data_IF_600960190886
#
_entry.id   IF_600960190886
#
_cell.length_a   1.000
_cell.length_b   1.000
_cell.length_c   1.000
_cell.angle_alpha   90.00
_cell.angle_beta   90.00
_cell.angle_gamma   90.00
#
_symmetry.space_group_name_H-M   'P 1'
#
loop_
_entity.id
_entity.type
_entity.pdbx_description
1 polymer ?
2 water ?
#
# COMPACT_ATOMS: atom_id res chain seq x y z
N UNK A 1 7.94 13.33 6.58
CA UNK A 1 7.92 11.86 6.46
C UNK A 1 6.96 11.34 7.50
N UNK A 2 6.40 10.16 7.28
CA UNK A 2 5.57 9.55 8.31
C UNK A 2 6.38 8.44 9.03
N UNK A 3 6.27 8.40 10.37
CA UNK A 3 6.91 7.38 11.19
C UNK A 3 5.84 6.47 11.88
N UNK A 4 6.16 5.21 12.09
CA UNK A 4 5.37 4.32 12.95
C UNK A 4 6.32 3.52 13.83
N UNK A 5 5.90 3.23 15.05
CA UNK A 5 6.73 2.49 15.99
C UNK A 5 5.97 1.33 16.61
N UNK A 6 6.32 0.11 16.23
CA UNK A 6 5.57 -1.06 16.67
C UNK A 6 5.63 -1.23 18.19
N UNK A 7 6.65 -0.67 18.82
CA UNK A 7 6.74 -0.82 20.25
C UNK A 7 5.63 -0.07 20.94
N UNK A 8 4.72 -0.82 21.54
CA UNK A 8 3.63 -0.18 22.25
C UNK A 8 2.57 0.38 21.31
N UNK A 9 2.58 -0.14 20.09
CA UNK A 9 1.52 0.10 19.13
C UNK A 9 0.24 -0.59 19.57
N UNK A 10 -0.86 0.11 19.36
CA UNK A 10 -2.18 -0.42 19.60
C UNK A 10 -3.01 0.02 18.41
N UNK A 11 -4.29 -0.35 18.39
CA UNK A 11 -5.06 -0.04 17.19
C UNK A 11 -5.24 1.45 16.94
N UNK A 12 -5.22 2.24 17.99
CA UNK A 12 -5.36 3.67 17.83
C UNK A 12 -4.13 4.27 17.12
N UNK A 13 -2.92 3.95 17.58
CA UNK A 13 -1.70 4.63 17.14
C UNK A 13 -1.37 4.27 15.71
N UNK A 14 -1.80 3.07 15.33
CA UNK A 14 -1.74 2.62 13.96
C UNK A 14 -2.75 3.34 13.08
N UNK A 15 -3.97 3.54 13.57
CA UNK A 15 -4.89 4.43 12.89
C UNK A 15 -4.31 5.82 12.63
N UNK A 16 -3.70 6.41 13.65
CA UNK A 16 -2.99 7.66 13.52
C UNK A 16 -1.98 7.62 12.38
N UNK A 17 -1.12 6.60 12.38
CA UNK A 17 -0.13 6.43 11.34
C UNK A 17 -0.81 6.36 9.99
N UNK A 18 -1.83 5.53 9.86
CA UNK A 18 -2.44 5.39 8.55
C UNK A 18 -3.11 6.71 8.10
N UNK A 19 -3.60 7.46 9.06
CA UNK A 19 -4.13 8.78 8.79
C UNK A 19 -3.03 9.72 8.32
N UNK A 20 -1.93 9.75 9.04
CA UNK A 20 -0.74 10.53 8.71
C UNK A 20 -0.29 10.26 7.27
N UNK A 21 -0.32 8.98 6.86
CA UNK A 21 0.16 8.57 5.53
C UNK A 21 -0.75 9.11 4.43
N UNK A 22 -2.06 8.90 4.57
CA UNK A 22 -3.03 9.52 3.68
C UNK A 22 -2.77 11.03 3.63
N UNK A 23 -2.52 11.64 4.78
CA UNK A 23 -2.38 13.09 4.85
C UNK A 23 -1.11 13.63 4.21
N UNK A 24 -0.26 12.74 3.70
CA UNK A 24 1.03 13.10 3.11
C UNK A 24 0.95 13.08 1.60
N UNK A 25 0.01 12.33 1.08
CA UNK A 25 -0.17 12.22 -0.35
C UNK A 25 -0.82 13.49 -0.85
N UNK A 26 -0.14 14.21 -1.75
CA UNK A 26 -0.82 15.40 -2.27
C UNK A 26 -1.95 15.07 -3.23
N UNK A 27 -2.92 15.97 -3.31
CA UNK A 27 -3.97 15.90 -4.31
C UNK A 27 -4.48 17.31 -4.56
N UNK A 28 -5.12 17.53 -5.70
CA UNK A 28 -5.70 18.83 -5.99
C UNK A 28 -7.21 18.79 -5.82
N UNK A 29 -7.84 17.70 -6.26
CA UNK A 29 -9.28 17.63 -6.28
C UNK A 29 -9.79 16.50 -5.41
N UNK A 30 -11.07 16.57 -5.05
CA UNK A 30 -11.76 15.41 -4.56
C UNK A 30 -12.76 15.00 -5.64
N UNK A 31 -12.91 13.71 -5.87
CA UNK A 31 -13.91 13.20 -6.78
C UNK A 31 -14.91 12.38 -5.95
N UNK A 32 -16.09 12.97 -5.77
CA UNK A 32 -17.14 12.41 -4.94
C UNK A 32 -16.67 12.30 -3.48
N UNK A 33 -15.88 13.28 -3.08
CA UNK A 33 -15.43 13.47 -1.70
C UNK A 33 -14.17 12.71 -1.30
N UNK A 34 -13.57 12.06 -2.29
CA UNK A 34 -12.35 11.30 -2.13
C UNK A 34 -11.24 12.03 -2.84
N UNK A 35 -10.09 12.25 -2.16
CA UNK A 35 -8.90 12.78 -2.83
C UNK A 35 -8.50 12.05 -4.09
N UNK A 36 -8.28 12.80 -5.16
CA UNK A 36 -7.77 12.30 -6.42
C UNK A 36 -6.26 12.57 -6.49
N UNK A 37 -5.47 11.50 -6.61
CA UNK A 37 -4.02 11.61 -6.52
C UNK A 37 -3.48 12.27 -7.79
N UNK A 38 -2.42 13.05 -7.65
CA UNK A 38 -1.94 13.83 -8.77
C UNK A 38 -1.54 12.87 -9.89
N UNK A 39 -1.60 13.31 -11.17
CA UNK A 39 -1.18 12.42 -12.26
C UNK A 39 0.33 12.21 -12.33
N UNK A 40 1.09 13.23 -11.99
CA UNK A 40 2.51 13.06 -11.76
C UNK A 40 2.99 14.15 -10.86
N UNK A 41 4.09 13.88 -10.19
CA UNK A 41 4.83 14.87 -9.42
C UNK A 41 6.25 14.73 -9.96
N UNK A 42 7.08 15.74 -9.76
CA UNK A 42 8.41 15.74 -10.34
C UNK A 42 9.40 16.28 -9.35
N UNK A 43 10.63 15.78 -9.48
CA UNK A 43 11.69 16.08 -8.53
C UNK A 43 11.70 15.01 -7.46
N UNK A 44 12.35 15.28 -6.34
CA UNK A 44 12.39 14.32 -5.25
C UNK A 44 11.06 14.30 -4.48
N UNK A 45 10.13 15.16 -4.89
CA UNK A 45 8.86 15.33 -4.21
C UNK A 45 7.79 14.33 -4.63
N UNK A 46 8.12 13.50 -5.60
CA UNK A 46 7.25 12.41 -5.98
C UNK A 46 7.28 11.34 -4.90
N UNK A 47 8.28 11.36 -4.02
CA UNK A 47 8.51 10.24 -3.11
C UNK A 47 8.29 10.66 -1.67
N UNK A 48 7.51 9.86 -0.94
CA UNK A 48 7.30 10.01 0.52
C UNK A 48 8.13 8.96 1.27
N UNK A 49 8.72 9.35 2.40
CA UNK A 49 9.56 8.46 3.22
C UNK A 49 8.80 8.03 4.48
N UNK A 50 8.58 6.73 4.63
CA UNK A 50 8.07 6.14 5.87
C UNK A 50 9.20 5.59 6.73
N UNK A 51 9.29 6.03 7.98
CA UNK A 51 10.24 5.48 8.90
C UNK A 51 9.50 4.44 9.72
N UNK A 52 9.87 3.17 9.55
CA UNK A 52 9.26 2.11 10.33
C UNK A 52 10.22 1.56 11.39
N UNK A 53 9.74 1.38 12.61
CA UNK A 53 10.55 0.75 13.66
C UNK A 53 9.94 -0.56 14.21
N UNK A 54 10.76 -1.60 14.37
CA UNK A 54 10.29 -2.87 14.98
C UNK A 54 10.30 -2.77 16.50
N UNK A 55 9.87 -3.82 17.18
CA UNK A 55 9.67 -3.73 18.63
C UNK A 55 10.95 -3.35 19.35
N UNK A 56 12.10 -3.73 18.77
CA UNK A 56 13.40 -3.44 19.38
C UNK A 56 13.95 -2.08 18.98
N UNK A 57 13.16 -1.35 18.20
CA UNK A 57 13.54 -0.01 17.84
C UNK A 57 14.51 0.09 16.68
N UNK A 58 14.59 -0.96 15.89
CA UNK A 58 15.34 -0.92 14.65
C UNK A 58 14.47 -0.36 13.56
N UNK A 59 15.09 0.25 12.57
CA UNK A 59 14.26 0.96 11.63
C UNK A 59 14.61 0.65 10.19
N UNK A 60 13.59 0.65 9.34
CA UNK A 60 13.79 0.78 7.90
C UNK A 60 13.07 2.04 7.40
N UNK A 61 13.59 2.63 6.32
CA UNK A 61 12.91 3.77 5.70
C UNK A 61 12.42 3.35 4.35
N UNK A 62 11.11 3.25 4.20
CA UNK A 62 10.50 2.89 2.92
C UNK A 62 10.22 4.18 2.13
N UNK A 63 10.16 4.08 0.81
CA UNK A 63 9.92 5.24 -0.08
C UNK A 63 8.71 4.94 -0.93
N UNK A 64 7.74 5.85 -0.95
CA UNK A 64 6.45 5.57 -1.57
C UNK A 64 6.22 6.62 -2.65
N UNK A 65 5.90 6.19 -3.85
CA UNK A 65 5.53 7.11 -4.92
C UNK A 65 4.19 7.72 -4.52
N UNK A 66 4.15 9.05 -4.40
CA UNK A 66 2.95 9.70 -3.87
C UNK A 66 1.85 9.86 -4.90
N UNK A 67 2.05 9.31 -6.10
CA UNK A 67 1.03 9.39 -7.15
C UNK A 67 0.19 8.13 -7.29
N UNK A 68 0.71 7.01 -6.77
CA UNK A 68 -0.01 5.72 -6.79
C UNK A 68 0.14 4.91 -5.51
N UNK A 69 0.92 5.43 -4.58
CA UNK A 69 1.24 4.75 -3.33
C UNK A 69 1.96 3.39 -3.52
N UNK A 70 2.74 3.26 -4.61
CA UNK A 70 3.66 2.11 -4.75
C UNK A 70 4.96 2.29 -3.99
N UNK A 71 5.31 1.26 -3.23
CA UNK A 71 6.64 1.10 -2.59
C UNK A 71 7.68 1.01 -3.69
N UNK A 72 8.73 1.81 -3.58
CA UNK A 72 9.75 1.89 -4.63
C UNK A 72 10.96 1.09 -4.21
N UNK A 73 11.38 1.30 -2.96
CA UNK A 73 12.47 0.54 -2.39
C UNK A 73 12.59 0.93 -0.95
N UNK A 74 13.68 0.57 -0.28
CA UNK A 74 13.87 0.92 1.14
C UNK A 74 15.34 0.88 1.50
N UNK A 75 15.69 1.46 2.64
CA UNK A 75 17.07 1.53 3.08
C UNK A 75 17.18 0.82 4.43
N UNK A 76 18.20 -0.01 4.59
CA UNK A 76 18.45 -0.69 5.85
C UNK A 76 19.92 -0.40 6.18
N UNK A 77 20.17 0.21 7.34
CA UNK A 77 21.21 1.23 7.49
C UNK A 77 21.89 1.74 6.23
N UNK A 78 22.96 1.10 5.77
CA UNK A 78 23.75 1.70 4.71
C UNK A 78 23.47 1.17 3.31
N UNK A 79 22.57 0.20 3.20
CA UNK A 79 22.26 -0.38 1.91
C UNK A 79 20.87 0.06 1.47
N UNK A 80 20.67 0.26 0.18
CA UNK A 80 19.33 0.48 -0.27
C UNK A 80 18.95 -0.63 -1.17
N UNK A 81 17.69 -1.02 -1.16
CA UNK A 81 17.20 -2.05 -2.06
C UNK A 81 16.04 -1.44 -2.82
N UNK A 82 16.06 -1.55 -4.14
CA UNK A 82 14.97 -1.01 -4.95
C UNK A 82 14.43 -2.18 -5.72
N UNK A 83 13.16 -2.14 -6.13
CA UNK A 83 12.61 -3.18 -7.00
C UNK A 83 13.22 -3.15 -8.38
N UNK A 84 13.04 -4.23 -9.12
CA UNK A 84 13.64 -4.28 -10.45
C UNK A 84 12.56 -3.85 -11.43
N UNK A 85 12.37 -2.54 -11.50
CA UNK A 85 11.41 -1.95 -12.41
C UNK A 85 11.83 -0.51 -12.63
N UNK A 86 11.41 0.06 -13.76
CA UNK A 86 11.90 1.35 -14.24
C UNK A 86 11.63 2.57 -13.34
N UNK A 87 10.44 2.63 -12.76
CA UNK A 87 10.11 3.69 -11.80
C UNK A 87 11.02 3.62 -10.60
N UNK A 88 11.37 2.40 -10.22
CA UNK A 88 12.17 2.19 -9.01
C UNK A 88 13.62 2.63 -9.26
N UNK A 89 14.12 2.42 -10.48
CA UNK A 89 15.44 2.93 -10.85
C UNK A 89 15.39 4.46 -11.02
N UNK A 90 14.22 4.98 -11.41
CA UNK A 90 14.04 6.42 -11.44
C UNK A 90 14.08 7.00 -10.03
N UNK A 91 13.36 6.36 -9.10
CA UNK A 91 13.34 6.77 -7.70
C UNK A 91 14.73 6.77 -7.10
N UNK A 92 15.51 5.79 -7.52
CA UNK A 92 16.83 5.58 -6.98
C UNK A 92 17.65 6.84 -7.16
N UNK A 93 17.23 7.65 -8.13
CA UNK A 93 17.91 8.89 -8.49
C UNK A 93 17.73 9.97 -7.45
N UNK A 94 16.66 9.86 -6.67
CA UNK A 94 16.25 10.96 -5.83
C UNK A 94 16.34 10.66 -4.34
N UNK A 95 16.29 9.37 -4.01
CA UNK A 95 16.27 8.94 -2.61
C UNK A 95 17.45 8.01 -2.23
N UNK A 96 17.72 7.91 -0.93
CA UNK A 96 18.80 7.14 -0.32
C UNK A 96 20.12 7.27 -1.08
N UNK A 97 20.47 8.50 -1.41
CA UNK A 97 21.64 8.76 -2.26
C UNK A 97 22.95 8.71 -1.47
N UNK A 98 22.84 8.56 -0.15
CA UNK A 98 24.00 8.36 0.69
C UNK A 98 24.09 6.93 1.28
N UNK A 99 23.33 5.99 0.70
CA UNK A 99 23.56 4.58 0.93
C UNK A 99 24.92 4.21 0.37
N UNK A 100 25.70 3.46 1.16
CA UNK A 100 27.03 3.01 0.74
C UNK A 100 26.93 1.97 -0.36
N UNK A 101 25.74 1.39 -0.52
CA UNK A 101 25.61 0.28 -1.42
C UNK A 101 24.15 0.15 -1.78
N UNK A 102 23.88 -0.15 -3.05
CA UNK A 102 22.54 -0.18 -3.59
C UNK A 102 22.31 -1.52 -4.28
N UNK A 103 21.36 -2.31 -3.77
CA UNK A 103 20.99 -3.58 -4.36
C UNK A 103 19.67 -3.52 -5.11
N UNK A 104 19.61 -4.18 -6.24
CA UNK A 104 18.36 -4.30 -6.97
C UNK A 104 17.82 -5.68 -6.67
N UNK A 105 16.60 -5.72 -6.16
CA UNK A 105 15.95 -6.98 -5.89
C UNK A 105 15.67 -7.68 -7.21
N UNK A 106 15.75 -9.01 -7.21
CA UNK A 106 15.53 -9.76 -8.46
C UNK A 106 14.08 -9.86 -8.89
N UNK A 107 13.23 -8.94 -8.44
CA UNK A 107 11.82 -8.94 -8.89
C UNK A 107 11.30 -7.52 -8.90
N UNK A 108 10.16 -7.32 -9.55
CA UNK A 108 9.45 -6.06 -9.48
C UNK A 108 8.43 -6.15 -8.36
N UNK A 109 7.84 -5.02 -7.99
CA UNK A 109 7.12 -4.97 -6.74
C UNK A 109 5.65 -5.26 -6.85
N UNK A 110 5.23 -5.99 -7.87
CA UNK A 110 3.83 -6.30 -7.96
C UNK A 110 3.49 -7.66 -7.42
N UNK A 111 2.24 -7.78 -6.98
CA UNK A 111 1.78 -8.92 -6.20
C UNK A 111 2.13 -10.21 -6.87
N UNK A 112 2.00 -10.24 -8.19
CA UNK A 112 2.20 -11.51 -8.90
C UNK A 112 3.66 -12.01 -8.90
N UNK A 113 4.61 -11.10 -9.07
CA UNK A 113 6.03 -11.44 -9.03
C UNK A 113 6.53 -11.73 -7.64
N UNK A 114 6.17 -10.85 -6.71
CA UNK A 114 6.42 -11.01 -5.28
C UNK A 114 5.88 -12.34 -4.69
N UNK A 115 4.73 -12.82 -5.16
CA UNK A 115 4.17 -14.10 -4.70
C UNK A 115 4.91 -15.26 -5.28
N UNK A 116 5.25 -15.15 -6.56
CA UNK A 116 6.12 -16.13 -7.20
C UNK A 116 7.45 -16.22 -6.46
N UNK A 117 8.04 -15.07 -6.17
CA UNK A 117 9.32 -15.07 -5.47
C UNK A 117 9.21 -15.62 -4.06
N UNK A 118 8.06 -15.41 -3.41
CA UNK A 118 7.89 -15.79 -2.03
C UNK A 118 7.50 -17.26 -1.84
N UNK A 119 6.85 -17.86 -2.83
CA UNK A 119 6.42 -19.24 -2.66
C UNK A 119 5.03 -19.45 -2.04
N UNK A 120 4.39 -18.37 -1.59
CA UNK A 120 2.99 -18.43 -1.16
C UNK A 120 2.16 -17.30 -1.84
N UNK A 121 0.89 -17.56 -2.15
CA UNK A 121 0.02 -16.45 -2.55
C UNK A 121 -0.33 -15.62 -1.32
N UNK A 122 -0.86 -14.42 -1.53
CA UNK A 122 -1.21 -13.50 -0.44
C UNK A 122 -2.19 -14.14 0.57
N UNK A 123 -3.06 -15.00 0.06
CA UNK A 123 -4.14 -15.56 0.85
C UNK A 123 -3.63 -16.45 1.98
N UNK A 124 -2.36 -16.85 1.89
CA UNK A 124 -1.75 -17.77 2.85
C UNK A 124 -0.66 -17.11 3.70
N UNK A 125 -0.58 -15.80 3.67
CA UNK A 125 0.41 -15.10 4.47
C UNK A 125 -0.33 -14.25 5.50
N UNK A 126 -0.06 -14.48 6.79
CA UNK A 126 -0.70 -13.68 7.82
C UNK A 126 -0.27 -12.24 7.80
N UNK A 127 -1.23 -11.35 7.97
CA UNK A 127 -0.90 -9.96 8.14
C UNK A 127 -1.42 -9.59 9.50
N UNK A 128 -0.92 -8.47 10.01
CA UNK A 128 -1.30 -7.96 11.30
C UNK A 128 -0.15 -7.04 11.68
N UNK A 129 -0.20 -6.47 12.87
CA UNK A 129 0.91 -5.70 13.39
C UNK A 129 2.10 -6.52 13.86
N UNK A 130 1.88 -7.72 14.42
CA UNK A 130 3.02 -8.59 14.72
C UNK A 130 3.84 -8.97 13.48
N UNK A 131 3.14 -9.30 12.39
CA UNK A 131 3.78 -9.57 11.10
C UNK A 131 4.54 -8.37 10.55
N UNK A 132 4.08 -7.17 10.84
CA UNK A 132 4.69 -6.00 10.23
C UNK A 132 6.02 -5.84 10.93
N UNK A 133 6.02 -6.14 12.22
CA UNK A 133 7.22 -6.08 13.04
C UNK A 133 8.27 -7.12 12.61
N UNK A 134 7.77 -8.23 12.10
CA UNK A 134 8.59 -9.34 11.66
C UNK A 134 9.09 -9.09 10.22
N UNK A 135 8.27 -8.40 9.44
CA UNK A 135 8.67 -7.97 8.11
C UNK A 135 9.78 -6.91 8.20
N UNK A 136 9.60 -5.92 9.06
CA UNK A 136 10.66 -4.95 9.28
C UNK A 136 11.98 -5.67 9.60
N UNK A 137 11.91 -6.66 10.49
CA UNK A 137 13.10 -7.40 10.93
C UNK A 137 13.75 -8.19 9.83
N UNK A 138 12.93 -8.93 9.11
CA UNK A 138 13.37 -9.61 7.89
C UNK A 138 14.14 -8.68 6.96
N UNK A 139 13.68 -7.44 6.82
CA UNK A 139 14.18 -6.58 5.77
C UNK A 139 15.52 -6.02 6.12
N UNK A 140 15.83 -6.03 7.42
CA UNK A 140 17.05 -5.42 7.88
C UNK A 140 18.24 -6.27 7.44
N UNK A 141 17.98 -7.53 7.10
CA UNK A 141 19.01 -8.39 6.53
C UNK A 141 18.55 -8.95 5.22
N UNK A 142 19.39 -8.75 4.22
CA UNK A 142 19.15 -9.27 2.87
C UNK A 142 18.98 -10.80 2.79
N UNK A 143 17.83 -11.18 2.29
CA UNK A 143 17.51 -12.52 1.89
C UNK A 143 16.35 -12.29 0.95
N UNK A 144 16.54 -12.52 -0.34
CA UNK A 144 15.56 -12.03 -1.30
C UNK A 144 14.26 -12.84 -1.35
N UNK A 145 14.24 -14.02 -0.76
CA UNK A 145 13.04 -14.85 -0.75
C UNK A 145 12.28 -14.42 0.48
N UNK A 146 13.02 -14.16 1.55
CA UNK A 146 12.41 -13.70 2.77
C UNK A 146 11.79 -12.32 2.56
N UNK A 147 12.44 -11.48 1.77
CA UNK A 147 11.95 -10.14 1.48
C UNK A 147 10.70 -10.15 0.58
N UNK A 148 10.62 -11.06 -0.38
CA UNK A 148 9.40 -11.17 -1.17
C UNK A 148 8.21 -11.36 -0.24
N UNK A 149 8.37 -12.23 0.76
CA UNK A 149 7.31 -12.50 1.71
C UNK A 149 7.01 -11.39 2.73
N UNK A 150 8.06 -10.74 3.25
CA UNK A 150 7.93 -9.57 4.11
C UNK A 150 7.45 -8.30 3.39
N UNK A 151 7.69 -8.19 2.09
CA UNK A 151 7.21 -7.04 1.34
C UNK A 151 5.75 -7.21 0.97
N UNK A 152 5.29 -8.47 0.89
CA UNK A 152 3.87 -8.72 0.75
C UNK A 152 3.05 -8.23 1.94
N UNK A 153 3.63 -8.35 3.14
CA UNK A 153 2.97 -7.94 4.38
C UNK A 153 3.14 -6.43 4.59
N UNK A 154 4.30 -5.92 4.24
CA UNK A 154 4.55 -4.50 4.37
C UNK A 154 3.62 -3.69 3.46
N UNK A 155 3.48 -4.09 2.19
CA UNK A 155 2.61 -3.34 1.26
C UNK A 155 1.20 -3.29 1.81
N UNK A 156 0.63 -4.45 2.13
CA UNK A 156 -0.75 -4.56 2.60
C UNK A 156 -1.05 -3.89 3.92
N UNK A 157 -0.13 -3.94 4.85
CA UNK A 157 -0.35 -3.28 6.12
C UNK A 157 -0.11 -1.77 6.10
N UNK A 158 0.38 -1.21 4.99
CA UNK A 158 0.56 0.25 4.91
C UNK A 158 -0.18 0.88 3.74
N UNK A 159 0.26 0.60 2.52
CA UNK A 159 -0.34 1.13 1.31
C UNK A 159 -1.81 0.77 1.15
N UNK A 160 -2.14 -0.51 1.17
CA UNK A 160 -3.53 -0.93 1.02
C UNK A 160 -4.45 -0.49 2.16
N UNK A 161 -3.88 -0.25 3.31
CA UNK A 161 -4.65 0.23 4.45
C UNK A 161 -4.95 1.72 4.31
N UNK A 162 -4.08 2.45 3.63
CA UNK A 162 -4.32 3.87 3.34
C UNK A 162 -5.41 4.02 2.26
N UNK A 163 -5.43 3.10 1.30
CA UNK A 163 -6.40 3.15 0.21
C UNK A 163 -7.79 2.81 0.66
N UNK A 164 -7.90 1.78 1.50
CA UNK A 164 -9.19 1.28 1.93
C UNK A 164 -9.35 1.26 3.46
N UNK A 165 -10.36 1.96 3.96
CA UNK A 165 -10.60 2.02 5.38
C UNK A 165 -10.99 0.66 6.01
N UNK A 166 -11.63 -0.21 5.23
CA UNK A 166 -11.88 -1.60 5.62
C UNK A 166 -10.60 -2.36 5.99
N UNK A 167 -9.60 -2.27 5.12
CA UNK A 167 -8.33 -2.96 5.36
C UNK A 167 -7.58 -2.37 6.56
N UNK A 168 -7.72 -1.06 6.75
CA UNK A 168 -7.12 -0.45 7.92
C UNK A 168 -7.73 -1.05 9.16
N UNK A 169 -8.99 -1.49 9.06
CA UNK A 169 -9.69 -1.98 10.23
C UNK A 169 -9.38 -3.45 10.48
N UNK A 170 -9.24 -4.20 9.39
CA UNK A 170 -8.64 -5.53 9.40
C UNK A 170 -7.35 -5.63 10.20
N UNK A 171 -6.45 -4.70 9.93
CA UNK A 171 -5.13 -4.71 10.55
C UNK A 171 -5.27 -4.32 12.00
N UNK A 172 -6.07 -3.31 12.28
CA UNK A 172 -6.34 -2.90 13.66
C UNK A 172 -6.79 -4.05 14.54
N UNK A 173 -7.76 -4.81 14.02
CA UNK A 173 -8.22 -6.07 14.58
C UNK A 173 -7.06 -7.04 14.84
N UNK A 174 -6.11 -7.08 13.91
CA UNK A 174 -5.04 -8.05 13.95
C UNK A 174 -3.78 -7.47 14.60
N UNK A 175 -3.97 -6.62 15.61
CA UNK A 175 -2.89 -5.85 16.24
C UNK A 175 -2.07 -6.70 17.20
N UNK A 176 -2.70 -7.77 17.70
CA UNK A 176 -2.03 -8.58 18.68
C UNK A 176 -2.07 -10.02 18.24
N UNK A 177 -2.50 -10.26 17.01
CA UNK A 177 -2.49 -11.61 16.44
C UNK A 177 -2.61 -11.50 14.93
N UNK A 178 -1.91 -12.34 14.19
CA UNK A 178 -1.87 -12.23 12.74
C UNK A 178 -2.95 -13.11 12.18
N UNK A 179 -3.39 -12.81 10.97
CA UNK A 179 -4.35 -13.67 10.30
C UNK A 179 -4.38 -13.34 8.84
N UNK A 180 -4.59 -14.37 8.03
CA UNK A 180 -4.61 -14.21 6.59
C UNK A 180 -5.68 -13.17 6.23
N UNK A 181 -5.47 -12.38 5.15
CA UNK A 181 -6.49 -11.41 4.73
C UNK A 181 -7.77 -12.13 4.30
N UNK A 182 -8.91 -11.48 4.56
CA UNK A 182 -10.19 -11.94 3.99
C UNK A 182 -10.15 -11.95 2.46
N UNK A 183 -11.00 -12.78 1.87
CA UNK A 183 -11.27 -12.68 0.43
C UNK A 183 -11.67 -11.25 0.13
N UNK A 184 -12.46 -10.68 1.02
CA UNK A 184 -12.89 -9.29 0.89
C UNK A 184 -11.71 -8.41 0.58
N UNK A 185 -10.68 -8.51 1.41
CA UNK A 185 -9.58 -7.58 1.30
C UNK A 185 -8.75 -7.86 0.06
N UNK A 186 -8.57 -9.13 -0.33
CA UNK A 186 -7.80 -9.40 -1.54
C UNK A 186 -8.52 -8.73 -2.72
N UNK A 187 -9.83 -8.89 -2.76
CA UNK A 187 -10.69 -8.31 -3.80
C UNK A 187 -10.50 -6.79 -3.96
N UNK A 188 -10.74 -6.09 -2.87
CA UNK A 188 -10.44 -4.67 -2.75
C UNK A 188 -9.05 -4.40 -3.33
N UNK A 189 -8.01 -5.02 -2.76
CA UNK A 189 -6.65 -4.86 -3.26
C UNK A 189 -6.57 -4.89 -4.75
N UNK A 190 -7.23 -5.86 -5.34
CA UNK A 190 -7.10 -6.03 -6.76
C UNK A 190 -7.87 -4.96 -7.53
N UNK A 191 -9.00 -4.51 -6.97
CA UNK A 191 -9.90 -3.57 -7.63
C UNK A 191 -9.58 -2.09 -7.55
N UNK A 192 -8.55 -1.69 -6.81
CA UNK A 192 -8.32 -0.28 -6.55
C UNK A 192 -8.38 0.53 -7.84
N UNK A 193 -7.67 0.05 -8.83
CA UNK A 193 -7.45 0.89 -9.99
C UNK A 193 -8.70 0.87 -10.90
N UNK A 194 -9.41 -0.26 -10.92
CA UNK A 194 -10.69 -0.30 -11.59
C UNK A 194 -11.75 0.55 -10.91
N UNK A 195 -11.86 0.40 -9.59
CA UNK A 195 -12.73 1.27 -8.81
C UNK A 195 -12.45 2.75 -9.06
N UNK A 196 -11.17 3.10 -9.00
CA UNK A 196 -10.68 4.46 -9.20
C UNK A 196 -11.09 5.04 -10.55
N UNK A 197 -11.08 4.20 -11.57
CA UNK A 197 -11.38 4.66 -12.92
C UNK A 197 -12.88 4.86 -13.02
N UNK A 198 -13.66 3.84 -12.67
CA UNK A 198 -15.11 3.96 -12.63
C UNK A 198 -15.67 5.16 -11.79
N UNK A 199 -15.11 5.43 -10.62
CA UNK A 199 -15.58 6.57 -9.82
C UNK A 199 -15.33 7.88 -10.57
N UNK A 200 -14.19 7.97 -11.23
CA UNK A 200 -13.90 9.14 -12.03
C UNK A 200 -14.75 9.24 -13.30
N UNK A 201 -15.01 8.12 -13.96
CA UNK A 201 -15.82 8.06 -15.17
C UNK A 201 -17.28 8.35 -14.90
N UNK A 202 -17.63 8.45 -13.61
CA UNK A 202 -19.01 8.64 -13.14
C UNK A 202 -19.42 10.11 -12.99
N UNK A 203 -18.48 11.00 -12.70
CA UNK A 203 -18.71 12.43 -12.85
C UNK A 203 -19.16 12.74 -14.27
N UNK A 204 -20.25 13.47 -14.39
CA UNK A 204 -20.86 13.65 -15.69
C UNK A 204 -21.61 12.43 -16.21
N UNK A 205 -21.66 11.33 -15.44
CA UNK A 205 -22.58 10.24 -15.79
C UNK A 205 -23.61 10.01 -14.73
N UNK A 206 -23.77 10.98 -13.81
CA UNK A 206 -24.81 10.92 -12.78
C UNK A 206 -24.44 10.01 -11.60
N UNK A 207 -23.15 9.88 -11.32
CA UNK A 207 -22.69 8.93 -10.31
C UNK A 207 -22.73 7.48 -10.76
N UNK A 208 -23.14 7.21 -12.00
CA UNK A 208 -23.21 5.83 -12.50
C UNK A 208 -21.92 5.35 -13.16
N UNK A 209 -21.59 4.09 -12.94
CA UNK A 209 -20.38 3.45 -13.47
C UNK A 209 -20.70 3.03 -14.89
N UNK A 210 -19.72 3.17 -15.79
CA UNK A 210 -19.86 2.71 -17.17
C UNK A 210 -19.76 1.19 -17.23
N UNK A 211 -18.83 0.65 -16.45
CA UNK A 211 -18.72 -0.79 -16.24
C UNK A 211 -18.66 -1.10 -14.73
N UNK A 212 -19.46 -2.07 -14.28
CA UNK A 212 -19.71 -2.38 -12.86
C UNK A 212 -18.63 -3.25 -12.28
N UNK A 213 -18.05 -2.81 -11.18
CA UNK A 213 -16.96 -3.51 -10.53
C UNK A 213 -17.55 -4.60 -9.68
N UNK A 214 -17.19 -5.84 -9.96
CA UNK A 214 -17.65 -6.97 -9.14
C UNK A 214 -16.59 -7.39 -8.10
N UNK A 215 -16.94 -7.13 -6.84
CA UNK A 215 -16.11 -7.48 -5.70
C UNK A 215 -16.59 -8.80 -5.14
N UNK A 216 -15.70 -9.56 -4.53
CA UNK A 216 -16.10 -10.73 -3.75
C UNK A 216 -16.53 -10.18 -2.41
N UNK A 217 -15.65 -9.36 -1.85
CA UNK A 217 -15.92 -8.60 -0.65
C UNK A 217 -16.80 -9.33 0.37
N UNK A 218 -17.60 -8.57 1.10
CA UNK A 218 -18.52 -9.17 2.06
C UNK A 218 -19.91 -9.39 1.49
N UNK A 219 -19.97 -10.07 0.36
CA UNK A 219 -21.11 -10.91 0.02
C UNK A 219 -20.48 -12.22 -0.44
N UNK A 220 -19.76 -12.83 0.52
CA UNK A 220 -19.25 -14.19 0.39
C UNK A 220 -18.48 -14.49 -0.87
N UNK A 221 -19.23 -14.69 -1.95
CA UNK A 221 -18.72 -14.56 -3.31
C UNK A 221 -19.74 -13.79 -4.16
N UNK A 222 -19.28 -12.73 -4.82
CA UNK A 222 -19.95 -12.12 -5.97
C UNK A 222 -20.90 -10.94 -5.70
N UNK A 223 -20.30 -9.76 -5.48
CA UNK A 223 -21.00 -8.47 -5.40
C UNK A 223 -20.71 -7.61 -6.64
N UNK A 224 -21.58 -6.63 -6.90
CA UNK A 224 -21.39 -5.72 -8.02
C UNK A 224 -21.70 -4.29 -7.62
N UNK A 225 -20.67 -3.45 -7.65
CA UNK A 225 -20.84 -2.00 -7.48
C UNK A 225 -21.19 -1.40 -8.84
N UNK A 226 -22.19 -0.53 -8.88
CA UNK A 226 -22.63 -0.01 -10.16
C UNK A 226 -22.78 1.49 -10.15
N UNK A 227 -22.76 2.11 -8.98
CA UNK A 227 -22.86 3.55 -8.87
C UNK A 227 -22.16 4.05 -7.60
N UNK A 228 -22.10 5.37 -7.38
CA UNK A 228 -21.24 5.91 -6.34
C UNK A 228 -21.88 6.00 -4.97
N UNK A 229 -23.12 5.59 -4.84
CA UNK A 229 -23.76 5.63 -3.53
C UNK A 229 -23.44 4.39 -2.70
N UNK A 230 -23.06 3.33 -3.39
CA UNK A 230 -22.51 2.16 -2.73
C UNK A 230 -21.46 2.54 -1.71
N UNK A 231 -21.38 1.77 -0.64
CA UNK A 231 -20.59 2.17 0.51
C UNK A 231 -19.09 1.89 0.36
N UNK A 232 -18.70 1.03 -0.58
CA UNK A 232 -17.29 0.87 -0.84
C UNK A 232 -16.78 2.20 -1.36
N UNK A 233 -17.74 3.02 -1.83
CA UNK A 233 -17.42 4.35 -2.33
C UNK A 233 -17.66 5.44 -1.29
N UNK A 234 -18.85 5.42 -0.68
CA UNK A 234 -19.20 6.42 0.33
C UNK A 234 -18.43 6.24 1.63
N UNK A 235 -17.99 5.03 1.92
CA UNK A 235 -17.43 4.74 3.23
C UNK A 235 -16.04 4.12 3.24
N UNK A 236 -15.67 3.43 2.16
CA UNK A 236 -14.51 2.53 2.17
C UNK A 236 -13.27 3.11 1.52
N UNK A 237 -13.26 3.15 0.18
CA UNK A 237 -12.14 3.69 -0.61
C UNK A 237 -11.79 5.12 -0.18
N UNK A 238 -10.49 5.37 0.02
CA UNK A 238 -9.99 6.57 0.66
C UNK A 238 -9.16 7.43 -0.28
N UNK A 239 -8.66 6.83 -1.36
CA UNK A 239 -7.72 7.49 -2.27
C UNK A 239 -8.02 7.02 -3.67
N UNK A 240 -8.00 7.94 -4.64
CA UNK A 240 -8.21 7.57 -6.02
C UNK A 240 -6.94 7.68 -6.80
N UNK A 241 -6.73 6.70 -7.66
CA UNK A 241 -5.64 6.68 -8.62
C UNK A 241 -6.11 7.53 -9.78
N UNK A 242 -5.34 8.54 -10.15
CA UNK A 242 -5.63 9.35 -11.32
C UNK A 242 -5.59 8.55 -12.61
N UNK A 243 -6.57 8.78 -13.49
CA UNK A 243 -6.76 7.93 -14.67
C UNK A 243 -5.67 8.06 -15.71
N UNK A 244 -4.87 9.12 -15.58
CA UNK A 244 -3.64 9.25 -16.36
C UNK A 244 -2.67 8.08 -16.13
N UNK A 245 -2.74 7.45 -14.96
CA UNK A 245 -1.89 6.32 -14.61
C UNK A 245 -2.64 4.99 -14.56
N UNK A 246 -3.84 4.93 -15.11
CA UNK A 246 -4.57 3.66 -15.12
C UNK A 246 -4.53 3.16 -16.56
#
# INVERSE_FOLDING_TARGET
DVSFRLSGADPRSYGMFIKDLRNALPFREKVYNIPLLLPSVSGAGRYLLMHLFNRDGKTITVAVDVTNVYIMGYLADTTSYFFNEPAAELASQYVFRDARRKITLPYSGDYERLQIAAGKPREKIPIGLPALDSAISTLLHYDSTAAAGALLVLIQTTAEAARFKYIEQQIQERAYRDEVPSLATISLENSWSGLSKQIQLAQGNNGIFRTPIVLVDNKGNRVQITNVTSKVVTSNIQLLLNTRNIAEGDNGDVSTTHGFSSY
#
